data_IF_150659407071
#
_entry.id   IF_150659407071
#
_cell.length_a   1.000
_cell.length_b   1.000
_cell.length_c   1.000
_cell.angle_alpha   90.00
_cell.angle_beta   90.00
_cell.angle_gamma   90.00
#
_symmetry.space_group_name_H-M   'P 1'
#
loop_
_entity.id
_entity.type
_entity.pdbx_description
1 polymer ?
#
# COMPACT_ATOMS: atom_id res chain seq x y z
N UNK A 1 -30.75 13.27 13.42
CA UNK A 1 -30.01 13.46 14.53
C UNK A 1 -30.07 12.00 14.95
N UNK A 2 -29.42 11.29 14.47
CA UNK A 2 -29.52 10.05 15.52
C UNK A 2 -27.95 9.21 15.79
N UNK A 3 -27.52 9.57 17.79
CA UNK A 3 -26.40 9.32 17.99
C UNK A 3 -26.04 8.01 17.32
N UNK A 4 -25.41 7.43 16.78
CA UNK A 4 -24.17 6.27 16.98
C UNK A 4 -23.61 6.42 17.73
N UNK A 5 -24.43 5.12 19.20
CA UNK A 5 -23.00 5.14 20.26
C UNK A 5 -22.30 4.27 19.95
N UNK A 6 -20.81 4.89 20.33
CA UNK A 6 -19.76 3.90 19.86
C UNK A 6 -20.09 2.53 20.11
N UNK A 7 -19.77 1.12 19.33
CA UNK A 7 -19.31 -0.11 20.54
C UNK A 7 -18.91 -0.29 21.77
N UNK A 8 -19.78 -1.01 22.90
CA UNK A 8 -19.11 -0.86 23.91
C UNK A 8 -17.87 -1.52 24.02
N UNK A 9 -16.82 -0.73 24.60
CA UNK A 9 -15.53 -1.58 24.64
C UNK A 9 -13.69 -0.38 24.35
N UNK A 10 -14.04 -0.06 23.25
CA UNK A 10 -12.95 1.16 23.15
C UNK A 10 -13.29 2.36 23.47
N UNK A 11 -12.33 3.25 24.50
CA UNK A 11 -12.38 4.39 24.89
C UNK A 11 -11.51 5.13 23.35
N UNK A 12 -12.35 5.84 22.76
CA UNK A 12 -11.76 6.46 21.51
C UNK A 12 -11.75 7.83 21.92
N UNK A 13 -10.64 8.61 21.48
CA UNK A 13 -10.40 10.02 21.52
C UNK A 13 -11.52 10.85 20.87
N UNK A 14 -11.69 12.00 21.43
CA UNK A 14 -12.19 12.87 20.48
C UNK A 14 -11.58 12.81 19.14
N UNK A 15 -10.32 13.32 18.78
CA UNK A 15 -9.96 13.08 17.68
C UNK A 15 -10.58 11.49 17.00
N UNK A 16 -10.01 10.72 16.97
CA UNK A 16 -10.60 9.20 16.55
C UNK A 16 -11.94 9.20 16.20
N UNK A 17 -12.61 9.29 17.21
CA UNK A 17 -14.29 10.26 17.42
C UNK A 17 -14.85 10.45 16.05
N UNK A 18 -14.54 11.93 16.04
CA UNK A 18 -14.42 12.77 15.04
C UNK A 18 -14.09 12.43 13.05
N UNK A 19 -13.09 11.39 13.23
CA UNK A 19 -12.68 10.85 12.22
C UNK A 19 -13.30 10.08 11.95
N UNK A 20 -14.24 8.96 12.29
CA UNK A 20 -15.01 8.05 12.36
C UNK A 20 -15.98 8.13 10.75
N UNK A 21 -16.50 9.02 10.86
CA UNK A 21 -17.46 9.66 9.58
C UNK A 21 -16.97 10.58 8.68
N UNK A 22 -15.52 10.48 8.06
CA UNK A 22 -15.28 11.77 7.53
C UNK A 22 -14.92 10.95 6.51
N UNK A 23 -15.90 11.87 5.22
CA UNK A 23 -15.83 11.55 3.99
C UNK A 23 -14.77 11.24 3.10
N UNK A 24 -13.83 10.20 2.58
CA UNK A 24 -13.11 9.99 1.97
C UNK A 24 -13.24 10.32 0.44
N UNK A 25 -12.29 11.20 -0.29
CA UNK A 25 -12.44 11.74 -1.80
C UNK A 25 -12.19 10.09 -2.40
N UNK A 26 -13.21 9.54 -3.34
CA UNK A 26 -13.21 9.09 -4.62
C UNK A 26 -12.85 9.75 -5.67
N UNK A 27 -11.63 8.75 -6.90
CA UNK A 27 -11.33 8.79 -7.83
C UNK A 27 -12.84 9.51 -8.66
N UNK A 28 -13.11 10.13 -9.46
CA UNK A 28 -14.20 10.89 -10.55
C UNK A 28 -14.84 9.47 -11.55
N UNK A 29 -14.29 8.65 -11.60
CA UNK A 29 -13.80 7.47 -12.61
C UNK A 29 -14.95 6.49 -11.82
N UNK A 30 -14.83 6.13 -10.41
CA UNK A 30 -15.69 5.48 -9.50
C UNK A 30 -17.10 5.74 -9.02
N UNK A 31 -17.05 7.58 -9.16
CA UNK A 31 -18.48 7.61 -8.71
C UNK A 31 -19.41 7.66 -9.84
N UNK A 32 -19.23 7.61 -10.82
CA UNK A 32 -20.00 7.13 -12.14
C UNK A 32 -19.73 5.99 -13.01
N UNK A 33 -20.58 5.02 -13.64
CA UNK A 33 -20.52 4.35 -14.68
C UNK A 33 -18.95 4.30 -15.37
N UNK A 34 -18.29 2.68 -15.64
CA UNK A 34 -16.98 2.73 -16.50
C UNK A 34 -17.21 1.52 -16.87
N UNK A 35 -16.32 1.22 -17.91
CA UNK A 35 -15.88 0.31 -18.25
C UNK A 35 -14.38 -0.41 -18.20
N UNK A 36 -13.79 -1.05 -18.24
CA UNK A 36 -13.04 -1.80 -17.86
C UNK A 36 -12.44 -1.85 -19.76
N UNK A 37 -10.75 -0.96 -19.89
CA UNK A 37 -9.85 -1.25 -21.09
C UNK A 37 -8.77 -1.31 -20.92
N UNK A 38 -8.63 -2.63 -21.84
CA UNK A 38 -7.27 -3.24 -21.79
C UNK A 38 -6.36 -2.21 -22.31
N UNK A 39 -4.99 -2.30 -21.87
CA UNK A 39 -3.98 -1.52 -21.66
C UNK A 39 -2.60 -2.70 -22.62
N UNK A 40 -1.79 -2.59 -22.86
CA UNK A 40 -1.05 -3.36 -23.70
C UNK A 40 -0.64 -4.88 -22.97
N UNK A 41 -0.45 -5.47 -23.68
CA UNK A 41 0.07 -6.71 -22.79
C UNK A 41 1.82 -6.42 -21.83
N UNK A 42 1.60 -6.80 -20.77
CA UNK A 42 2.73 -7.23 -19.88
C UNK A 42 3.93 -7.80 -19.77
N UNK A 43 5.56 -7.25 -19.80
CA UNK A 43 6.43 -8.10 -19.47
C UNK A 43 6.38 -7.71 -18.20
N UNK A 44 7.72 -9.23 -17.62
CA UNK A 44 8.63 -8.55 -16.38
C UNK A 44 9.61 -7.59 -16.37
N UNK A 45 9.66 -7.07 -15.00
CA UNK A 45 10.48 -6.33 -14.86
C UNK A 45 11.91 -6.50 -14.86
N UNK A 46 12.08 -8.23 -14.40
CA UNK A 46 13.63 -8.76 -14.86
C UNK A 46 13.61 -10.36 -15.34
N UNK A 47 14.45 -10.71 -16.08
CA UNK A 47 14.39 -12.50 -16.44
C UNK A 47 12.46 -12.61 -16.76
N UNK A 48 12.40 -11.68 -18.12
CA UNK A 48 10.93 -12.26 -18.37
C UNK A 48 11.13 -14.06 -18.63
N UNK A 49 11.74 -14.44 -19.52
CA UNK A 49 11.63 -16.04 -19.96
C UNK A 49 11.52 -16.95 -18.80
N UNK A 50 12.13 -16.39 -17.89
CA UNK A 50 12.16 -17.10 -16.58
C UNK A 50 10.75 -17.14 -15.44
N UNK A 51 10.36 -15.74 -15.84
CA UNK A 51 9.17 -15.52 -14.96
C UNK A 51 7.96 -16.07 -15.67
N UNK A 52 7.78 -16.51 -17.24
CA UNK A 52 7.12 -16.89 -18.18
C UNK A 52 6.76 -18.16 -18.44
N UNK A 53 8.04 -18.59 -17.48
CA UNK A 53 8.08 -20.53 -16.68
C UNK A 53 7.34 -20.99 -15.62
N UNK A 54 7.42 -19.82 -15.24
CA UNK A 54 7.04 -19.57 -13.21
C UNK A 54 5.48 -19.46 -13.71
N UNK A 55 5.00 -18.68 -14.64
CA UNK A 55 2.96 -17.60 -14.92
C UNK A 55 2.49 -18.35 -15.99
N UNK A 56 2.94 -19.71 -16.09
CA UNK A 56 2.10 -19.64 -17.67
C UNK A 56 0.46 -19.26 -18.03
N UNK A 57 0.24 -18.94 -17.02
CA UNK A 57 -1.44 -18.71 -17.40
C UNK A 57 -1.63 -16.63 -16.85
N UNK A 58 -0.61 -16.50 -16.17
CA UNK A 58 -0.53 -15.00 -15.70
C UNK A 58 -0.12 -14.09 -16.80
N UNK A 59 1.69 -14.50 -16.92
CA UNK A 59 2.31 -14.12 -18.10
C UNK A 59 1.94 -13.09 -19.19
N UNK A 60 2.09 -12.05 -19.46
CA UNK A 60 1.68 -11.33 -20.67
C UNK A 60 0.08 -10.98 -20.85
N UNK A 61 -0.26 -10.90 -19.37
CA UNK A 61 -1.55 -10.19 -19.23
C UNK A 61 -1.75 -8.88 -19.56
N UNK A 62 -2.81 -8.09 -19.62
CA UNK A 62 -2.87 -6.84 -20.14
C UNK A 62 -2.91 -5.78 -18.97
N UNK A 63 -2.66 -4.79 -19.04
CA UNK A 63 -2.61 -3.68 -18.08
C UNK A 63 -4.03 -3.41 -18.23
N UNK A 64 -4.68 -3.02 -16.98
CA UNK A 64 -6.54 -2.57 -17.20
C UNK A 64 -6.23 -1.27 -16.63
N UNK A 65 -7.52 -0.31 -17.26
CA UNK A 65 -7.83 0.98 -17.27
C UNK A 65 -8.76 0.99 -16.76
N UNK A 66 -10.07 1.84 -16.06
CA UNK A 66 -10.89 2.32 -15.84
C UNK A 66 -11.10 3.59 -16.48
N UNK A 67 -12.47 2.97 -17.54
CA UNK A 67 -12.63 4.78 -18.72
C UNK A 67 -14.37 4.79 -18.14
N UNK A 68 -14.44 6.02 -17.74
CA UNK A 68 -15.69 6.18 -17.82
C UNK A 68 -16.86 6.28 -18.86
N UNK A 69 -17.84 6.07 -18.67
CA UNK A 69 -19.01 5.68 -19.51
C UNK A 69 -20.14 6.25 -19.00
N UNK A 70 -21.07 6.61 -20.76
CA UNK A 70 -21.87 7.62 -20.30
C UNK A 70 -23.33 7.18 -19.99
N UNK A 71 -23.24 5.74 -20.37
CA UNK A 71 -24.65 5.20 -19.55
C UNK A 71 -24.61 4.66 -18.51
N UNK A 72 -26.03 4.81 -18.32
CA UNK A 72 -26.63 3.88 -16.68
C UNK A 72 -25.93 2.28 -16.85
N UNK A 73 -25.14 2.35 -15.57
CA UNK A 73 -24.66 1.16 -15.42
C UNK A 73 -25.78 -0.47 -15.90
N UNK A 74 -25.83 -0.97 -16.17
CA UNK A 74 -26.58 -2.62 -15.48
C UNK A 74 -26.63 -2.51 -14.39
N UNK A 75 -26.69 -2.52 -12.97
CA UNK A 75 -26.27 -3.24 -11.92
C UNK A 75 -25.54 -4.36 -11.78
N UNK A 76 -24.29 -5.10 -11.42
CA UNK A 76 -23.67 -5.78 -10.91
C UNK A 76 -24.82 -7.13 -10.83
N UNK A 77 -25.50 -7.80 -11.75
CA UNK A 77 -25.92 -9.06 -11.35
C UNK A 77 -25.29 -9.78 -10.85
N UNK A 78 -25.39 -10.02 -9.75
CA UNK A 78 -24.55 -10.77 -8.58
C UNK A 78 -24.34 -10.52 -7.51
N UNK A 79 -23.88 -11.67 -6.60
CA UNK A 79 -24.09 -11.61 -5.22
C UNK A 79 -22.26 -11.72 -5.18
N UNK A 80 -21.54 -11.45 -4.33
CA UNK A 80 -19.78 -12.16 -4.59
C UNK A 80 -19.49 -11.71 -3.16
N UNK A 81 -18.42 -12.81 -3.09
CA UNK A 81 -18.21 -13.48 -1.78
C UNK A 81 -16.48 -12.97 -1.95
N UNK A 82 -16.07 -12.40 -0.90
CA UNK A 82 -14.23 -11.59 -1.43
C UNK A 82 -13.87 -11.70 -0.16
N UNK A 83 -12.65 -12.31 -0.16
CA UNK A 83 -11.81 -12.24 0.85
C UNK A 83 -10.95 -11.29 1.05
N UNK A 84 -10.63 -10.94 2.37
CA UNK A 84 -9.40 -10.02 2.39
C UNK A 84 -8.31 -10.45 3.30
N UNK A 85 -7.04 -10.13 3.16
CA UNK A 85 -6.10 -10.09 3.59
C UNK A 85 -5.01 -9.07 3.92
N UNK A 86 -4.63 -8.75 5.56
CA UNK A 86 -3.53 -7.72 5.60
C UNK A 86 -2.23 -8.71 6.13
N UNK A 87 -1.24 -8.42 5.11
CA UNK A 87 -0.32 -9.22 5.02
C UNK A 87 1.13 -7.91 5.77
N UNK A 88 2.24 -8.72 6.32
CA UNK A 88 2.97 -8.08 6.68
C UNK A 88 3.16 -6.66 7.31
N UNK A 89 4.04 -5.86 7.54
CA UNK A 89 3.98 -4.86 8.64
C UNK A 89 2.81 -3.49 8.49
N UNK A 90 2.42 -3.37 9.34
CA UNK A 90 1.15 -2.22 9.41
C UNK A 90 1.83 -1.39 9.11
N UNK A 91 0.62 -0.44 7.88
CA UNK A 91 0.76 0.98 7.23
C UNK A 91 -0.65 2.10 7.89
N UNK A 92 -0.66 2.86 7.86
CA UNK A 92 -1.73 3.60 8.16
C UNK A 92 -2.47 3.86 6.71
N UNK A 93 -3.97 3.16 7.04
CA UNK A 93 -4.94 3.30 5.75
C UNK A 93 -5.18 2.20 5.40
N UNK A 94 -4.71 0.76 6.44
CA UNK A 94 -5.16 -0.18 5.79
C UNK A 94 -6.66 -1.24 5.91
N UNK A 95 -7.17 -0.27 7.12
CA UNK A 95 -8.46 -0.11 7.45
C UNK A 95 -9.48 0.52 6.03
N UNK A 96 -8.88 1.24 5.93
CA UNK A 96 -9.74 1.91 4.66
C UNK A 96 -9.74 1.60 3.16
N UNK A 97 -8.67 0.47 3.00
CA UNK A 97 -8.94 -0.32 2.09
C UNK A 97 -9.83 -1.22 1.58
N UNK A 98 -10.15 -1.90 3.19
CA UNK A 98 -11.44 -2.76 3.76
C UNK A 98 -12.20 -2.15 3.52
N UNK A 99 -12.57 -1.04 4.32
CA UNK A 99 -13.62 -0.21 4.25
C UNK A 99 -14.22 0.15 3.15
N UNK A 100 -13.23 1.03 2.06
CA UNK A 100 -13.37 0.87 0.40
C UNK A 100 -14.04 -0.12 -0.26
N UNK A 101 -13.67 -1.89 -0.24
CA UNK A 101 -14.42 -2.70 -0.64
C UNK A 101 -15.37 -2.58 -0.06
N UNK A 102 -15.22 -3.01 0.79
CA UNK A 102 -16.97 -3.48 2.05
C UNK A 102 -17.69 -2.14 1.02
N UNK A 103 -18.02 -0.74 1.07
CA UNK A 103 -18.55 0.40 0.81
C UNK A 103 -19.07 0.16 -0.59
N UNK A 104 -17.81 -0.27 -1.64
CA UNK A 104 -18.16 -0.16 -3.03
C UNK A 104 -18.87 -1.52 -3.12
N UNK A 105 -19.17 -2.82 -2.67
CA UNK A 105 -20.09 -4.02 -2.74
C UNK A 105 -21.00 -3.95 -2.11
N UNK A 106 -21.36 -3.25 -1.29
CA UNK A 106 -22.82 -2.89 -0.50
C UNK A 106 -23.19 -1.42 -1.35
N UNK A 107 -22.72 -1.25 -2.13
CA UNK A 107 -23.37 -0.16 -3.33
C UNK A 107 -23.59 -0.38 -4.43
N UNK A 108 -22.82 -1.65 -5.11
CA UNK A 108 -22.37 -1.63 -6.25
C UNK A 108 -23.10 -3.20 -6.66
N UNK A 109 -22.99 -3.97 -5.79
CA UNK A 109 -23.25 -5.49 -5.63
C UNK A 109 -23.80 -5.91 -3.97
N UNK A 110 -25.10 -5.10 -3.94
CA UNK A 110 -25.76 -5.74 -2.96
C UNK A 110 -26.18 -6.78 -2.64
N UNK A 111 -26.40 -7.50 -0.97
CA UNK A 111 -25.68 -8.67 -0.96
C UNK A 111 -24.50 -9.69 -0.97
N UNK A 112 -23.60 -9.17 -1.65
CA UNK A 112 -22.30 -9.49 -1.33
C UNK A 112 -22.11 -9.78 0.04
N UNK A 113 -20.83 -10.32 0.50
CA UNK A 113 -20.51 -10.90 1.65
C UNK A 113 -18.63 -10.38 1.43
N UNK A 114 -18.36 -10.22 2.55
CA UNK A 114 -16.64 -9.80 3.11
C UNK A 114 -16.18 -10.74 3.75
N UNK A 115 -15.06 -11.40 3.80
CA UNK A 115 -14.64 -12.16 4.89
C UNK A 115 -12.71 -11.76 5.10
N UNK A 116 -12.89 -11.10 6.81
CA UNK A 116 -11.68 -10.71 6.77
C UNK A 116 -10.90 -11.67 7.40
N UNK A 117 -10.11 -12.38 6.90
CA UNK A 117 -8.82 -13.37 6.82
C UNK A 117 -8.05 -12.72 8.01
N UNK A 118 -7.93 -13.42 9.31
CA UNK A 118 -7.11 -13.19 10.31
C UNK A 118 -5.51 -13.53 10.61
N UNK A 119 -4.98 -12.45 11.08
CA UNK A 119 -3.76 -12.81 11.33
C UNK A 119 -2.62 -12.90 9.94
N UNK A 120 -2.89 -12.21 9.09
CA UNK A 120 -2.27 -12.55 7.74
C UNK A 120 -2.71 -13.65 6.76
N UNK A 121 -1.64 -14.55 5.89
CA UNK A 121 -1.49 -14.94 5.32
C UNK A 121 -2.14 -16.18 5.81
N UNK A 122 -1.74 -16.59 7.27
CA UNK A 122 -2.12 -18.00 7.58
C UNK A 122 -3.82 -18.04 7.97
N UNK A 123 -4.61 -16.85 8.14
CA UNK A 123 -5.78 -17.01 8.03
C UNK A 123 -6.79 -17.87 6.99
N UNK A 124 -6.45 -17.69 5.89
CA UNK A 124 -6.29 -18.31 4.83
C UNK A 124 -6.02 -19.95 4.46
N UNK A 125 -4.43 -20.09 4.88
CA UNK A 125 -4.59 -21.07 5.04
C UNK A 125 -5.17 -22.20 6.00
N UNK A 126 -5.70 -21.44 7.08
CA UNK A 126 -6.20 -22.08 8.58
C UNK A 126 -7.63 -22.22 8.26
N UNK A 127 -8.25 -21.31 7.42
CA UNK A 127 -9.72 -21.28 7.27
C UNK A 127 -10.09 -20.37 8.46
N UNK A 128 -9.07 -19.94 9.08
CA UNK A 128 -9.62 -18.51 10.09
C UNK A 128 -9.83 -16.87 9.29
N UNK A 129 -11.06 -16.72 9.17
CA UNK A 129 -11.61 -15.84 9.13
C UNK A 129 -12.83 -15.05 10.04
N UNK A 130 -13.40 -13.96 9.91
CA UNK A 130 -14.26 -12.91 10.30
C UNK A 130 -15.50 -13.04 8.89
N UNK A 131 -16.74 -12.55 9.13
CA UNK A 131 -17.17 -11.80 8.23
C UNK A 131 -17.76 -10.65 8.92
N UNK A 132 -17.52 -9.34 7.94
CA UNK A 132 -17.28 -8.27 7.83
C UNK A 132 -18.43 -7.59 7.71
N UNK A 133 -19.12 -7.14 8.66
CA UNK A 133 -20.32 -6.68 8.75
C UNK A 133 -20.08 -4.69 8.99
N UNK A 134 -21.72 -4.19 8.85
CA UNK A 134 -21.60 -2.32 8.64
C UNK A 134 -20.66 -2.28 10.15
N UNK A 135 -21.33 -2.62 11.19
CA UNK A 135 -21.13 -2.52 12.59
C UNK A 135 -19.51 -3.15 13.14
N UNK A 136 -19.17 -4.42 12.37
CA UNK A 136 -17.78 -4.58 12.54
C UNK A 136 -16.78 -3.74 12.11
N UNK A 137 -17.22 -2.90 11.15
CA UNK A 137 -16.71 -2.02 9.99
C UNK A 137 -16.25 -0.81 10.88
N UNK A 138 -17.18 -0.35 11.11
CA UNK A 138 -17.39 1.43 11.65
C UNK A 138 -16.68 1.68 12.60
N UNK A 139 -15.79 0.73 13.58
CA UNK A 139 -15.04 1.54 14.85
C UNK A 139 -13.96 1.91 13.77
N UNK A 140 -13.11 1.27 12.70
CA UNK A 140 -11.89 1.43 11.98
C UNK A 140 -12.01 2.11 10.90
N UNK A 141 -13.05 2.70 10.53
CA UNK A 141 -13.14 3.64 9.45
C UNK A 141 -11.89 5.01 10.16
N UNK A 142 -11.17 5.32 8.96
CA UNK A 142 -10.28 6.60 9.38
C UNK A 142 -8.93 5.85 10.10
N UNK A 143 -8.94 4.43 10.82
CA UNK A 143 -8.01 4.54 11.78
C UNK A 143 -6.79 4.37 11.31
N UNK A 144 -5.60 4.42 12.28
CA UNK A 144 -4.90 3.74 11.73
C UNK A 144 -4.46 2.08 12.88
N UNK A 145 -3.39 1.19 12.30
CA UNK A 145 -3.32 -0.01 12.27
C UNK A 145 -4.15 -0.73 11.23
N UNK A 146 -3.23 -2.15 11.77
CA UNK A 146 -3.74 -3.34 11.48
C UNK A 146 -4.91 -4.31 12.21
N UNK A 147 -5.53 -3.80 13.52
CA UNK A 147 -6.03 -4.38 14.26
C UNK A 147 -7.51 -5.24 14.15
N UNK A 148 -8.04 -4.65 12.84
CA UNK A 148 -9.36 -5.16 12.26
C UNK A 148 -9.47 -6.80 12.33
N UNK A 149 -8.38 -7.10 11.73
CA UNK A 149 -8.15 -8.38 11.29
C UNK A 149 -6.61 -8.78 11.94
N UNK A 150 -5.64 -8.47 12.18
CA UNK A 150 -4.61 -8.64 12.35
C UNK A 150 -3.62 -8.59 11.21
N UNK A 151 -2.21 -9.02 11.48
CA UNK A 151 -1.73 -9.26 10.31
C UNK A 151 -0.86 -10.19 10.36
N UNK A 152 0.13 -10.95 9.46
CA UNK A 152 0.95 -12.22 9.82
C UNK A 152 2.00 -11.59 8.29
N UNK A 153 3.34 -12.33 8.90
CA UNK A 153 3.87 -12.57 7.78
C UNK A 153 4.35 -14.09 6.91
N UNK A 154 3.55 -15.04 7.07
CA UNK A 154 3.64 -16.12 6.28
C UNK A 154 3.59 -16.04 5.02
N UNK A 155 4.51 -17.52 4.34
CA UNK A 155 4.73 -17.10 3.20
C UNK A 155 3.93 -18.48 2.67
N UNK A 156 3.34 -18.26 1.09
CA UNK A 156 2.64 -19.57 0.89
C UNK A 156 3.76 -20.05 -0.32
N UNK A 157 4.75 -20.77 0.05
CA UNK A 157 5.71 -21.66 -0.63
C UNK A 157 5.25 -23.02 -0.95
N UNK A 158 4.71 -24.00 -0.19
CA UNK A 158 4.53 -25.40 -0.43
C UNK A 158 3.70 -26.27 -0.89
N UNK A 159 3.09 -27.26 -1.35
CA UNK A 159 1.82 -27.41 -2.30
C UNK A 159 0.91 -27.32 -1.08
N UNK A 160 1.29 -28.00 0.27
CA UNK A 160 -0.09 -27.79 1.13
C UNK A 160 -0.42 -26.72 1.68
N UNK A 161 0.57 -25.78 1.15
CA UNK A 161 -0.20 -24.29 1.75
C UNK A 161 -0.92 -23.69 0.70
N UNK A 162 -0.47 -23.92 -0.67
CA UNK A 162 -1.11 -23.89 -1.51
C UNK A 162 -2.61 -25.30 -1.44
N UNK A 163 -2.46 -25.90 -1.06
CA UNK A 163 -3.87 -26.48 -0.81
C UNK A 163 -4.91 -26.30 -0.10
N UNK A 164 -4.07 -25.84 0.78
CA UNK A 164 -5.33 -25.08 2.55
C UNK A 164 -5.06 -23.92 1.83
N UNK A 165 -5.48 -22.93 1.32
CA UNK A 165 -5.24 -21.56 0.06
C UNK A 165 -6.97 -22.26 -0.42
N UNK A 166 -6.83 -23.34 -1.44
CA UNK A 166 -7.57 -23.79 -1.92
C UNK A 166 -8.94 -24.04 -1.82
N UNK A 167 -8.51 -24.90 -0.51
CA UNK A 167 -9.61 -25.82 0.29
C UNK A 167 -10.79 -24.50 0.80
N UNK A 168 -9.72 -23.33 1.30
CA UNK A 168 -10.43 -22.52 2.15
C UNK A 168 -11.38 -21.99 0.99
N UNK A 169 -11.11 -21.15 -0.10
CA UNK A 169 -11.52 -20.91 -1.01
C UNK A 169 -12.26 -21.03 -1.62
N UNK A 170 -12.33 -22.83 -2.01
CA UNK A 170 -13.78 -23.82 -2.35
C UNK A 170 -14.84 -23.91 -1.37
N UNK A 171 -14.46 -23.92 0.12
CA UNK A 171 -15.18 -24.01 1.31
C UNK A 171 -16.00 -22.96 1.08
N UNK A 172 -15.35 -21.46 1.09
CA UNK A 172 -16.45 -20.55 0.90
C UNK A 172 -16.64 -19.97 -0.38
N UNK A 173 -16.78 -20.85 -1.26
CA UNK A 173 -16.96 -19.98 -2.69
C UNK A 173 -16.48 -18.59 -3.02
N UNK A 174 -15.39 -18.35 -2.63
CA UNK A 174 -15.03 -16.86 -2.78
C UNK A 174 -15.10 -16.81 -4.01
N UNK A 175 -15.24 -15.81 -4.75
CA UNK A 175 -15.33 -14.92 -5.89
C UNK A 175 -14.14 -14.10 -6.28
N UNK A 176 -13.58 -13.61 -5.33
CA UNK A 176 -12.13 -13.04 -4.76
C UNK A 176 -11.56 -13.22 -3.60
N UNK A 177 -10.09 -12.62 -3.89
CA UNK A 177 -8.85 -12.56 -2.75
C UNK A 177 -8.17 -10.79 -2.84
N UNK A 178 -8.48 -10.42 -2.03
CA UNK A 178 -7.45 -9.50 -2.20
C UNK A 178 -6.92 -9.10 -0.87
N UNK A 179 -5.32 -9.39 -1.06
CA UNK A 179 -4.28 -9.17 -0.59
C UNK A 179 -3.46 -8.16 -0.39
N UNK A 180 -3.76 -7.38 0.90
CA UNK A 180 -3.18 -5.94 0.79
C UNK A 180 -1.58 -5.74 1.55
N UNK A 181 -0.61 -6.20 0.71
CA UNK A 181 0.77 -6.02 1.28
C UNK A 181 1.64 -5.63 0.86
N UNK A 182 3.19 -5.30 0.98
CA UNK A 182 4.04 -5.46 0.45
C UNK A 182 4.49 -5.98 -0.54
N UNK A 183 5.81 -6.24 -1.28
CA UNK A 183 6.68 -6.99 -1.87
C UNK A 183 6.52 -8.63 -1.99
N UNK A 184 6.68 -8.91 -0.71
CA UNK A 184 6.71 -9.99 -0.02
C UNK A 184 5.10 -10.98 -0.26
N UNK A 185 4.30 -10.01 0.27
CA UNK A 185 2.92 -10.02 0.43
C UNK A 185 2.38 -10.40 -1.19
N UNK A 186 2.48 -9.38 -1.99
CA UNK A 186 2.37 -9.27 -3.69
C UNK A 186 2.91 -10.84 -4.42
N UNK A 187 4.06 -10.71 -3.77
CA UNK A 187 4.94 -12.12 -4.48
C UNK A 187 3.78 -13.24 -4.14
N UNK A 188 3.25 -13.78 -2.81
CA UNK A 188 2.32 -14.79 -2.33
C UNK A 188 0.76 -14.54 -3.50
N UNK A 189 0.86 -13.07 -3.37
CA UNK A 189 -0.62 -13.47 -4.45
C UNK A 189 -0.32 -13.56 -6.11
N UNK A 190 1.00 -13.37 -6.35
CA UNK A 190 0.91 -13.82 -7.69
C UNK A 190 0.77 -15.26 -7.66
N UNK A 191 1.51 -16.33 -6.98
CA UNK A 191 1.82 -17.38 -6.65
C UNK A 191 0.44 -17.99 -6.52
N UNK A 192 -0.41 -17.92 -5.47
CA UNK A 192 -1.63 -18.02 -5.14
C UNK A 192 -2.59 -17.76 -6.64
N UNK A 193 -2.86 -16.57 -7.33
CA UNK A 193 -3.50 -16.57 -8.67
C UNK A 193 -3.41 -17.20 -9.59
N UNK A 194 -1.76 -17.73 -9.85
CA UNK A 194 -1.28 -18.75 -11.04
C UNK A 194 -1.85 -20.08 -10.19
N UNK A 195 -2.04 -20.86 -9.27
CA UNK A 195 -1.84 -21.72 -8.95
C UNK A 195 -3.51 -22.07 -9.27
N UNK A 196 -4.72 -20.85 -8.72
CA UNK A 196 -5.83 -21.08 -8.80
C UNK A 196 -6.25 -20.87 -9.78
N UNK A 197 -5.91 -20.50 -11.15
CA UNK A 197 -5.63 -20.03 -12.30
C UNK A 197 -5.47 -21.54 -13.32
N UNK A 198 -4.52 -22.23 -12.93
CA UNK A 198 -3.72 -23.61 -13.12
C UNK A 198 -5.34 -25.24 -12.95
N UNK A 199 -5.59 -24.78 -11.05
CA UNK A 199 -6.32 -25.99 -11.01
C UNK A 199 -8.05 -25.17 -11.28
N UNK A 200 -7.80 -24.15 -12.12
CA UNK A 200 -9.62 -23.56 -12.62
C UNK A 200 -10.58 -23.59 -11.59
N UNK A 201 -10.11 -22.93 -10.47
CA UNK A 201 -10.41 -22.53 -9.46
C UNK A 201 -11.07 -20.62 -9.65
N UNK A 202 -12.53 -20.88 -9.31
CA UNK A 202 -13.22 -19.42 -9.67
C UNK A 202 -12.66 -18.10 -9.23
N UNK A 203 -11.74 -18.19 -7.74
CA UNK A 203 -11.13 -17.30 -6.97
C UNK A 203 -10.32 -16.43 -8.24
N UNK A 204 -10.79 -15.57 -8.11
CA UNK A 204 -9.43 -14.31 -8.39
C UNK A 204 -8.90 -13.92 -7.38
N UNK A 205 -7.58 -13.46 -7.49
CA UNK A 205 -6.47 -12.82 -6.27
C UNK A 205 -5.93 -11.60 -6.78
N UNK A 206 -6.41 -10.67 -6.17
CA UNK A 206 -6.11 -9.23 -6.58
C UNK A 206 -5.18 -8.76 -5.62
N UNK A 207 -3.87 -8.13 -5.79
CA UNK A 207 -2.74 -7.70 -4.78
C UNK A 207 -3.15 -5.69 -4.65
N UNK A 208 -3.25 -5.30 -3.32
CA UNK A 208 -3.14 -4.36 -3.20
C UNK A 208 -1.70 -4.13 -2.41
N UNK A 209 -0.96 -2.85 -3.26
CA UNK A 209 0.00 -2.61 -2.59
C UNK A 209 -0.04 -1.82 -1.64
N UNK A 210 0.95 -2.17 -0.43
CA UNK A 210 1.18 -1.33 1.14
C UNK A 210 2.44 -1.68 1.30
N UNK A 211 3.37 -0.86 1.57
CA UNK A 211 4.25 -0.14 2.45
C UNK A 211 4.46 1.18 3.02
N UNK A 212 5.08 1.07 3.64
CA UNK A 212 6.13 2.50 4.39
C UNK A 212 7.17 2.79 4.13
N UNK A 213 7.84 1.58 3.61
CA UNK A 213 9.10 2.13 3.19
C UNK A 213 9.15 2.74 1.86
N UNK A 214 8.36 3.43 1.25
CA UNK A 214 8.93 4.13 -0.16
C UNK A 214 7.81 3.76 -1.26
N UNK A 215 6.89 2.41 -1.44
CA UNK A 215 6.76 2.59 -2.93
C UNK A 215 5.54 2.57 -2.58
N UNK A 216 5.22 3.33 -1.84
CA UNK A 216 3.73 4.15 -1.58
C UNK A 216 3.80 5.35 -0.58
N UNK A 217 4.00 6.14 -1.53
CA UNK A 217 4.38 8.16 -0.57
C UNK A 217 3.07 8.28 0.54
N UNK A 218 3.40 8.66 1.19
CA UNK A 218 2.65 9.64 2.32
C UNK A 218 3.18 10.49 3.37
N UNK A 219 2.48 11.39 4.07
CA UNK A 219 2.61 11.78 5.24
C UNK A 219 4.12 11.22 6.41
N UNK A 220 4.90 11.30 6.68
CA UNK A 220 5.50 10.93 7.90
C UNK A 220 5.80 11.60 9.11
N UNK A 221 5.10 11.23 9.95
CA UNK A 221 5.05 11.51 11.81
C UNK A 221 6.78 11.67 11.96
N UNK A 222 7.61 10.92 11.36
CA UNK A 222 9.12 11.17 11.32
C UNK A 222 9.40 12.56 11.77
N UNK A 223 9.34 13.17 10.51
CA UNK A 223 9.77 13.95 9.86
C UNK A 223 9.26 15.57 11.26
N UNK A 224 8.37 15.45 11.68
CA UNK A 224 7.93 15.90 13.26
C UNK A 224 8.81 16.22 14.07
N UNK A 225 9.10 14.52 14.36
CA UNK A 225 10.03 14.07 15.55
C UNK A 225 11.65 15.06 15.46
N UNK A 226 11.85 14.57 14.19
CA UNK A 226 13.14 15.05 13.71
C UNK A 226 13.58 16.31 13.79
N UNK A 227 12.43 17.13 13.50
CA UNK A 227 12.25 18.94 13.82
C UNK A 227 12.42 19.22 14.60
N UNK A 228 11.42 18.67 15.94
CA UNK A 228 11.69 18.77 16.76
C UNK A 228 13.07 18.27 17.84
N UNK A 229 13.38 17.45 17.38
CA UNK A 229 15.02 16.68 17.71
C UNK A 229 15.79 18.18 17.36
N UNK A 230 16.21 18.35 15.98
CA UNK A 230 16.66 19.39 15.78
C UNK A 230 16.48 21.03 16.64
N UNK A 231 15.64 20.88 16.61
CA UNK A 231 14.93 22.47 17.54
C UNK A 231 15.93 22.42 18.87
N UNK A 232 15.80 21.14 19.74
CA UNK A 232 16.22 20.90 20.88
C UNK A 232 17.87 21.44 20.81
N UNK A 233 18.41 20.21 20.01
CA UNK A 233 19.96 20.37 19.29
C UNK A 233 20.29 22.14 19.37
N UNK A 234 19.73 22.90 18.63
CA UNK A 234 19.68 24.02 18.28
C UNK A 234 19.94 25.27 19.80
N UNK A 235 18.69 24.38 20.62
CA UNK A 235 18.67 25.38 21.51
C UNK A 235 19.87 25.22 22.57
N UNK A 236 19.88 23.87 22.57
CA UNK A 236 21.24 23.44 23.55
C UNK A 236 22.39 23.91 23.27
N UNK A 237 22.66 23.72 21.84
CA UNK A 237 24.10 24.07 21.41
C UNK A 237 24.81 22.46 21.94
N UNK A 238 24.40 20.89 22.38
CA UNK A 238 25.60 20.32 23.20
C UNK A 238 25.26 19.19 22.69
N UNK A 239 24.70 18.75 21.93
CA UNK A 239 23.74 17.04 21.15
C UNK A 239 24.15 17.09 19.95
N UNK A 240 24.40 15.91 19.87
CA UNK A 240 24.73 14.85 18.28
C UNK A 240 23.55 13.97 18.43
N UNK A 241 22.91 14.04 17.48
CA UNK A 241 21.61 13.25 17.55
C UNK A 241 21.57 11.99 16.18
N UNK A 242 21.59 11.03 16.46
CA UNK A 242 21.54 9.49 15.46
C UNK A 242 20.35 9.30 15.58
N UNK A 243 19.51 9.43 14.34
CA UNK A 243 18.40 8.92 14.31
C UNK A 243 18.02 8.21 12.89
N UNK A 244 18.03 7.05 13.29
CA UNK A 244 17.46 5.65 12.45
C UNK A 244 16.38 5.26 12.39
N UNK A 245 15.93 5.49 11.02
CA UNK A 245 14.36 5.20 10.48
C UNK A 245 14.34 3.95 9.84
N UNK A 246 13.21 3.65 10.09
CA UNK A 246 12.75 2.43 9.52
C UNK A 246 12.38 2.82 7.61
N UNK A 247 12.81 1.86 6.90
CA UNK A 247 13.02 1.75 5.54
C UNK A 247 14.11 0.71 5.45
N UNK A 248 13.72 -0.91 5.01
CA UNK A 248 14.45 -1.80 5.24
C UNK A 248 15.39 -1.76 4.38
N UNK A 249 15.13 -1.39 3.02
CA UNK A 249 15.57 -1.32 1.76
C UNK A 249 16.32 -0.50 1.22
N UNK A 250 15.28 0.08 0.78
CA UNK A 250 15.15 1.57 0.31
C UNK A 250 15.52 2.54 1.59
N UNK A 251 15.97 3.94 1.01
CA UNK A 251 16.03 5.57 2.04
C UNK A 251 15.02 6.11 1.48
N UNK A 252 13.93 5.83 0.73
CA UNK A 252 12.80 6.79 0.96
C UNK A 252 12.31 7.55 1.49
N UNK A 253 11.99 6.94 2.88
CA UNK A 253 11.58 7.54 4.21
C UNK A 253 12.59 8.60 4.65
N UNK A 254 14.18 7.75 4.73
CA UNK A 254 15.22 8.94 5.28
C UNK A 254 15.51 10.05 3.91
N UNK A 255 15.08 9.90 3.15
CA UNK A 255 15.54 11.34 1.91
C UNK A 255 13.87 12.09 2.02
N UNK A 256 12.71 11.52 1.88
CA UNK A 256 11.78 12.41 2.72
C UNK A 256 11.80 13.53 3.93
N UNK A 257 12.52 12.72 5.11
CA UNK A 257 12.46 12.93 6.41
C UNK A 257 13.58 14.45 5.94
N UNK A 258 14.95 14.15 4.97
CA UNK A 258 15.69 14.88 4.89
C UNK A 258 15.55 16.33 4.08
N UNK A 259 14.59 15.76 3.22
CA UNK A 259 13.78 17.61 2.69
C UNK A 259 13.31 17.96 3.25
N UNK A 260 12.15 17.31 4.30
CA UNK A 260 11.06 18.08 5.35
C UNK A 260 12.10 19.02 6.19
N UNK A 261 13.37 18.39 6.98
CA UNK A 261 13.91 18.91 8.28
C UNK A 261 15.19 19.29 8.11
N UNK A 262 15.94 18.89 6.96
CA UNK A 262 17.25 19.68 6.62
C UNK A 262 18.44 19.51 7.48
N UNK A 263 18.32 17.84 7.98
CA UNK A 263 19.61 17.80 8.91
C UNK A 263 20.85 18.16 8.63
N UNK A 264 21.90 17.91 9.03
CA UNK A 264 23.28 18.64 8.69
C UNK A 264 23.88 17.59 8.10
N UNK A 265 23.52 15.84 8.50
CA UNK A 265 24.04 14.44 7.85
C UNK A 265 22.88 13.88 6.96
N UNK A 266 22.68 12.98 6.33
CA UNK A 266 21.88 12.24 5.89
C UNK A 266 22.60 10.94 4.93
N UNK A 267 22.70 9.86 5.32
CA UNK A 267 23.00 9.04 4.36
C UNK A 267 21.80 8.07 3.61
N UNK A 268 22.08 8.01 2.50
CA UNK A 268 21.47 7.33 1.21
C UNK A 268 21.94 5.67 0.95
N UNK A 269 21.11 4.93 1.34
CA UNK A 269 21.66 3.43 0.92
C UNK A 269 22.15 3.41 -0.44
N UNK A 270 21.11 4.28 -1.16
CA UNK A 270 21.04 3.61 -2.82
C UNK A 270 21.39 5.24 -3.35
N UNK A 271 22.78 6.07 -2.64
CA UNK A 271 24.20 6.57 -3.59
C UNK A 271 25.04 5.45 -3.60
N UNK A 272 24.33 4.11 -3.45
CA UNK A 272 25.21 3.13 -3.84
C UNK A 272 24.16 2.14 -5.50
N UNK A 273 23.82 3.12 -5.70
CA UNK A 273 22.81 2.66 -7.59
C UNK A 273 21.18 2.76 -7.75
N UNK A 274 21.18 3.85 -8.59
CA UNK A 274 20.05 3.53 -9.98
C UNK A 274 18.74 2.73 -9.85
N UNK A 275 17.50 3.17 -10.40
CA UNK A 275 16.46 4.67 -10.84
C UNK A 275 14.80 4.41 -10.45
N UNK A 276 14.22 5.47 -10.74
CA UNK A 276 13.55 5.76 -12.19
C UNK A 276 12.05 5.23 -12.50
N UNK A 277 10.87 6.08 -11.63
CA UNK A 277 9.98 7.54 -12.51
C UNK A 277 8.77 7.93 -11.83
N UNK A 278 7.85 9.15 -12.12
CA UNK A 278 7.45 10.45 -11.85
C UNK A 278 5.56 9.66 -11.58
N UNK A 279 5.26 10.36 -11.46
CA UNK A 279 3.23 10.67 -10.53
C UNK A 279 2.09 10.83 -11.29
N UNK A 280 2.94 12.12 -12.01
CA UNK A 280 1.81 12.80 -12.83
C UNK A 280 1.18 11.87 -13.86
N UNK A 281 1.67 10.50 -14.12
CA UNK A 281 0.92 9.59 -14.83
C UNK A 281 0.02 8.92 -14.48
N UNK A 282 -0.10 8.31 -13.41
CA UNK A 282 -0.99 7.60 -12.54
C UNK A 282 -2.39 7.88 -13.05
N UNK A 283 -2.65 6.41 -14.14
CA UNK A 283 -3.88 6.41 -14.83
C UNK A 283 -4.57 5.27 -13.39
N UNK A 284 -5.75 5.26 -13.28
CA UNK A 284 -6.31 4.36 -12.50
C UNK A 284 -6.64 2.73 -13.33
N UNK A 285 -5.47 2.24 -12.79
CA UNK A 285 -5.31 0.39 -13.57
C UNK A 285 -5.00 -0.37 -12.78
N UNK A 286 -5.18 -1.46 -13.13
CA UNK A 286 -4.38 -2.65 -12.43
C UNK A 286 -3.10 -3.40 -13.40
N UNK A 287 -1.81 -3.47 -13.05
CA UNK A 287 -1.17 -4.18 -13.36
C UNK A 287 -0.93 -5.76 -13.09
N UNK A 288 -0.52 -6.56 -13.86
CA UNK A 288 -0.44 -7.60 -13.88
C UNK A 288 0.75 -7.87 -12.93
N UNK A 289 0.56 -8.42 -11.60
CA UNK A 289 1.40 -9.02 -10.72
C UNK A 289 2.87 -9.47 -11.10
N UNK A 290 2.87 -10.01 -12.65
CA UNK A 290 3.74 -10.62 -13.06
C UNK A 290 4.73 -9.69 -13.87
N UNK A 291 4.55 -8.43 -13.95
CA UNK A 291 4.91 -7.12 -14.17
C UNK A 291 5.77 -6.88 -13.36
N UNK A 292 5.48 -6.82 -12.47
CA UNK A 292 6.80 -6.26 -10.81
C UNK A 292 7.49 -7.40 -10.77
N UNK A 293 7.78 -8.59 -11.68
CA UNK A 293 8.53 -9.95 -10.96
C UNK A 293 10.26 -9.68 -11.80
N UNK A 294 10.88 -10.36 -10.73
CA UNK A 294 12.05 -10.64 -11.02
C UNK A 294 12.45 -11.98 -10.43
N UNK A 295 13.65 -12.33 -10.52
CA UNK A 295 14.30 -13.94 -9.85
C UNK A 295 15.23 -13.71 -9.40
N UNK A 296 15.44 -13.38 -8.11
CA UNK A 296 16.01 -13.35 -7.18
C UNK A 296 16.46 -14.54 -6.37
N UNK A 297 18.25 -14.96 -6.25
CA UNK A 297 18.50 -16.14 -4.99
C UNK A 297 18.71 -15.84 -3.67
N UNK A 298 17.39 -16.74 -3.22
CA UNK A 298 17.46 -16.76 -1.84
C UNK A 298 17.47 -17.99 -1.37
N UNK A 299 18.41 -18.41 -0.53
CA UNK A 299 18.52 -19.27 0.55
C UNK A 299 19.16 -20.45 -0.74
N UNK A 300 20.32 -19.99 -1.64
CA UNK A 300 20.40 -21.05 -2.95
C UNK A 300 19.64 -21.20 -3.80
N UNK A 301 18.27 -21.12 -3.58
CA UNK A 301 17.16 -21.29 -4.76
C UNK A 301 16.86 -20.26 -5.55
N UNK A 302 16.46 -20.14 -6.71
CA UNK A 302 16.28 -19.05 -7.72
C UNK A 302 14.65 -19.08 -7.46
N UNK A 303 13.95 -18.17 -6.94
CA UNK A 303 12.95 -17.49 -6.31
C UNK A 303 12.42 -16.29 -7.20
N UNK A 304 10.50 -16.43 -7.48
CA UNK A 304 10.57 -15.17 -8.11
C UNK A 304 9.63 -14.13 -7.05
N UNK A 305 10.60 -13.50 -7.22
CA UNK A 305 10.43 -12.06 -6.12
C UNK A 305 9.44 -10.81 -6.81
N UNK A 306 8.97 -9.87 -6.45
CA UNK A 306 8.46 -8.53 -6.77
C UNK A 306 9.48 -7.78 -6.53
N UNK A 307 10.28 -6.89 -7.63
CA UNK A 307 11.48 -6.37 -7.13
C UNK A 307 10.85 -4.99 -6.32
N UNK A 308 11.91 -4.47 -5.89
CA UNK A 308 11.79 -4.02 -5.07
C UNK A 308 11.83 -2.27 -5.29
N UNK A 309 11.20 -1.01 -5.18
CA UNK A 309 11.61 0.32 -5.75
C UNK A 309 12.58 0.79 -4.93
N UNK A 310 13.24 1.20 -5.33
CA UNK A 310 14.81 2.16 -5.08
C UNK A 310 15.02 3.80 -4.84
N UNK A 311 15.66 4.56 -3.88
CA UNK A 311 15.87 6.13 -4.60
C UNK A 311 16.25 6.05 -5.80
N UNK A 312 16.21 7.30 -6.10
CA UNK A 312 16.14 7.48 -7.51
C UNK A 312 17.41 8.50 -7.71
N UNK A 313 18.95 7.97 -7.66
CA UNK A 313 19.83 8.97 -7.30
C UNK A 313 19.87 10.27 -8.84
N UNK A 314 19.26 9.64 -10.06
CA UNK A 314 18.90 11.07 -11.19
C UNK A 314 17.23 11.34 -10.66
N UNK A 315 17.09 11.00 -9.71
CA UNK A 315 15.63 11.35 -9.54
C UNK A 315 15.08 12.89 -8.97
N UNK A 316 14.06 13.83 -9.31
CA UNK A 316 14.13 14.84 -8.59
C UNK A 316 14.13 15.53 -7.22
N UNK A 317 13.48 14.37 -6.22
CA UNK A 317 14.10 14.30 -4.97
C UNK A 317 14.90 14.39 -4.27
N UNK A 318 16.05 13.27 -4.89
CA UNK A 318 17.48 12.96 -4.16
C UNK A 318 18.32 14.44 -5.61
N UNK A 319 18.43 14.79 -6.45
CA UNK A 319 18.65 15.93 -6.73
C UNK A 319 18.77 16.80 -5.99
N UNK A 320 17.33 17.18 -5.63
CA UNK A 320 17.03 18.63 -4.93
C UNK A 320 17.64 18.50 -3.36
N UNK A 321 17.59 17.50 -3.25
CA UNK A 321 18.62 16.93 -1.36
C UNK A 321 20.56 17.37 -1.88
N UNK A 322 20.67 16.80 -2.93
CA UNK A 322 22.08 16.55 -3.18
C UNK A 322 22.90 18.35 -3.57
N UNK A 323 21.53 19.00 -3.69
CA UNK A 323 21.63 20.69 -4.47
C UNK A 323 22.01 20.97 -2.94
N UNK A 324 21.30 20.94 -1.48
CA UNK A 324 21.38 21.66 -0.54
C UNK A 324 22.39 21.40 0.57
N UNK A 325 22.48 19.76 0.50
CA UNK A 325 23.52 19.06 1.29
C UNK A 325 24.15 19.88 2.23
N UNK A 326 25.33 20.16 1.31
CA UNK A 326 26.44 21.07 1.60
C UNK A 326 26.23 21.94 2.20
N UNK A 327 25.44 22.79 2.24
CA UNK A 327 24.65 23.90 2.83
C UNK A 327 24.34 23.47 4.13
N UNK A 328 23.11 22.53 4.14
CA UNK A 328 22.89 22.07 5.16
C UNK A 328 24.34 21.38 6.69
N UNK A 329 25.15 20.80 5.66
CA UNK A 329 26.03 20.07 6.59
C UNK A 329 26.86 21.37 7.55
N UNK A 330 27.16 22.73 7.15
CA UNK A 330 27.73 23.51 7.64
C UNK A 330 26.55 24.29 8.34
N UNK A 331 25.63 25.21 8.24
CA UNK A 331 24.51 25.78 8.30
C UNK A 331 23.47 25.06 9.07
N UNK A 332 22.61 25.41 10.19
CA UNK A 332 21.57 25.38 11.10
C UNK A 332 20.63 25.84 10.19
N UNK A 333 20.27 25.22 9.13
CA UNK A 333 18.88 25.30 7.86
C UNK A 333 17.90 24.70 8.63
N UNK A 334 17.20 23.86 9.60
CA UNK A 334 16.21 23.36 10.33
C UNK A 334 15.10 23.70 10.04
N UNK A 335 14.27 22.70 9.19
CA UNK A 335 13.08 22.72 9.50
C UNK A 335 12.33 22.08 10.56
N UNK A 336 11.05 22.84 11.53
CA UNK A 336 10.72 21.66 12.04
C UNK A 336 8.50 22.19 11.47
N UNK A 337 8.97 20.58 10.71
CA UNK A 337 7.55 20.48 10.56
C UNK A 337 6.45 20.29 11.49
N UNK A 338 5.14 20.79 11.81
CA UNK A 338 4.58 20.55 12.81
C UNK A 338 3.22 19.35 12.73
N UNK A 339 2.51 19.09 13.61
CA UNK A 339 2.19 17.64 13.43
C UNK A 339 1.12 17.82 12.44
N UNK A 340 0.64 16.53 11.86
CA UNK A 340 -0.52 15.94 10.96
C UNK A 340 -1.42 17.00 11.29
N UNK A 341 -1.89 18.04 10.22
CA UNK A 341 -3.53 18.38 10.48
C UNK A 341 -4.45 17.52 9.76
N UNK A 342 -5.36 17.28 10.45
CA UNK A 342 -6.60 16.93 9.43
C UNK A 342 -7.99 17.78 9.22
N UNK A 343 -7.78 19.17 9.44
CA UNK A 343 -8.51 20.05 9.04
C UNK A 343 -7.81 21.44 9.01
N UNK A 344 -8.28 22.36 8.04
CA UNK A 344 -7.67 23.61 7.67
C UNK A 344 -6.38 23.39 6.67
N UNK A 345 -5.90 24.76 6.58
CA UNK A 345 -4.87 24.57 5.91
C UNK A 345 -3.93 23.61 6.05
N UNK A 346 -3.20 22.93 4.86
CA UNK A 346 -2.02 22.19 5.36
C UNK A 346 -2.70 20.55 5.20
N UNK A 347 -4.01 19.98 5.72
CA UNK A 347 -4.42 18.70 5.60
C UNK A 347 -4.23 18.16 4.61
N UNK A 348 -4.39 18.68 2.74
CA UNK A 348 -4.13 17.62 2.17
C UNK A 348 -2.79 18.06 1.43
N UNK A 349 -1.20 18.42 2.11
CA UNK A 349 -0.38 18.60 1.62
C UNK A 349 0.16 17.10 1.22
N UNK A 350 0.76 17.35 0.23
CA UNK A 350 1.60 15.83 -0.28
C UNK A 350 3.48 15.80 0.31
N UNK A 351 4.02 14.72 0.49
CA UNK A 351 5.52 14.28 0.78
C UNK A 351 6.22 15.47 -0.34
N UNK A 352 7.03 15.62 0.38
CA UNK A 352 8.25 16.72 -0.76
C UNK A 352 8.78 15.78 -1.55
N UNK A 353 8.84 14.63 -1.52
CA UNK A 353 9.35 13.69 -2.14
C UNK A 353 8.18 13.69 -3.72
N UNK A 354 6.93 13.43 -3.32
CA UNK A 354 5.78 13.49 -4.04
C UNK A 354 5.91 14.71 -5.16
N UNK A 355 5.92 16.17 -4.23
CA UNK A 355 5.72 17.10 -4.98
C UNK A 355 6.73 17.04 -6.04
N UNK A 356 7.97 17.20 -5.31
CA UNK A 356 9.25 17.32 -6.81
C UNK A 356 9.42 15.92 -7.80
N UNK A 357 9.20 15.19 -7.59
CA UNK A 357 8.27 13.93 -8.82
C UNK A 357 7.31 14.99 -9.74
N UNK A 358 6.55 15.61 -8.77
CA UNK A 358 5.29 16.00 -10.00
C UNK A 358 5.82 16.87 -10.91
N UNK A 359 6.95 17.34 -10.48
CA UNK A 359 7.77 18.81 -10.87
C UNK A 359 7.04 20.08 -10.28
N UNK A 360 6.28 20.01 -9.41
CA UNK A 360 5.87 21.13 -8.60
C UNK A 360 7.34 21.54 -7.57
N UNK A 361 7.22 22.67 -7.76
CA UNK A 361 8.51 23.66 -6.61
C UNK A 361 7.95 23.61 -5.71
N UNK A 362 8.86 22.32 -4.97
CA UNK A 362 8.55 22.34 -3.21
C UNK A 362 9.69 23.46 -2.65
N UNK A 363 8.76 24.67 -1.89
CA UNK A 363 9.43 25.43 -1.09
C UNK A 363 10.22 25.21 -0.14
#
# INVERSE_FOLDING_TARGET
>A
MSSNAAAPGRLASEVQTSRLNHPLPLPSVLKSPFKIADGPPSSAAGNPDEIAKLFPKLFGQPSAMLVPTGSVPSEMTGTLKVGVVLSGGQAPGGHNVISGIFDYLQNRAKGSTVYGFKGGPAGIMKCKYVELTPEFIYPYRNQGGFDMICSGRDKIETPEQFKQAEDTAKKLDLDGLVVIGGDDSNTNACLLAENFTQKNIKTRVIGCPKTIDGDLKSKEIYSEMIGNVMTDARSTGKYYHFVRLMGRAASHITLECALQTHPNITIIGEEVGNLCAPVEEWTVGGTALTALMDVERRHGKFKPVIKKAMVELEGAPFRKFASMRDEWALKNRYISPGPIQFIGPGSDDLSRTLLLELGVQAA
#
